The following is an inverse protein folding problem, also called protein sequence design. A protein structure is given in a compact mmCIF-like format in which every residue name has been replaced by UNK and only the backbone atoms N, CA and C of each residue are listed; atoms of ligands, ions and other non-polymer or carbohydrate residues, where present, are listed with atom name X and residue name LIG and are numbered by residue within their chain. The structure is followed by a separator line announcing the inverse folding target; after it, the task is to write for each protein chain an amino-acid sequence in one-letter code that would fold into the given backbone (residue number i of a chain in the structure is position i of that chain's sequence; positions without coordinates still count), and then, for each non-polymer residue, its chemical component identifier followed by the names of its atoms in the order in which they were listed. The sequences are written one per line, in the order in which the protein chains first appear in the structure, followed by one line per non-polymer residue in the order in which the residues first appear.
data_IF_399866179654
#
_entry.id   IF_399866179654
#
_cell.length_a   1.000
_cell.length_b   1.000
_cell.length_c   1.000
_cell.angle_alpha   90.00
_cell.angle_beta   90.00
_cell.angle_gamma   90.00
#
_symmetry.space_group_name_H-M   'P 1'
#
loop_
_entity.id
_entity.type
_entity.pdbx_description
1 polymer ?
#
# COMPACT_ATOMS: atom_id res chain seq x y z
N UNK A 1 8.58 -19.41 16.53
CA UNK A 1 10.23 -19.65 15.98
C UNK A 1 10.92 -18.57 15.15
N UNK A 2 11.78 -17.93 16.50
CA UNK A 2 12.37 -16.31 16.46
C UNK A 2 13.37 -17.06 15.17
N UNK A 3 14.28 -15.62 14.49
CA UNK A 3 15.38 -15.63 14.35
C UNK A 3 16.20 -16.71 13.49
N UNK A 4 16.08 -16.56 12.19
CA UNK A 4 17.28 -16.80 11.61
C UNK A 4 17.22 -16.70 9.80
N UNK A 5 16.78 -15.32 9.55
CA UNK A 5 17.35 -14.71 8.20
C UNK A 5 17.07 -13.65 7.78
N UNK A 6 16.54 -12.46 8.90
CA UNK A 6 16.12 -11.48 8.73
C UNK A 6 17.81 -10.50 9.51
N UNK A 7 18.99 -11.26 9.94
CA UNK A 7 20.09 -10.71 10.08
C UNK A 7 20.88 -9.50 8.96
N UNK A 8 20.68 -10.29 7.48
CA UNK A 8 21.50 -9.79 6.48
C UNK A 8 20.79 -8.76 6.00
N UNK A 9 19.61 -8.34 6.19
CA UNK A 9 18.91 -7.29 5.66
C UNK A 9 18.60 -5.67 6.56
N UNK A 10 19.60 -5.20 6.21
CA UNK A 10 20.17 -3.63 6.37
C UNK A 10 18.67 -2.72 6.74
N UNK A 11 18.78 -2.06 7.90
CA UNK A 11 17.96 -1.21 8.73
C UNK A 11 16.57 -0.61 7.74
N UNK A 12 15.33 -1.24 8.30
CA UNK A 12 14.25 -0.99 7.75
C UNK A 12 14.66 0.30 6.97
N UNK A 13 13.97 0.84 5.73
CA UNK A 13 14.30 1.92 5.05
C UNK A 13 13.80 2.98 4.92
N UNK A 14 14.21 3.79 5.02
CA UNK A 14 12.80 5.15 5.78
C UNK A 14 11.55 5.53 4.54
N UNK A 15 11.46 4.63 3.95
CA UNK A 15 10.41 4.85 2.82
C UNK A 15 9.56 3.67 3.17
N UNK A 16 10.40 2.42 4.22
CA UNK A 16 9.54 1.46 4.89
C UNK A 16 8.64 1.84 5.76
N UNK A 17 9.65 2.52 6.65
CA UNK A 17 8.77 3.23 7.59
C UNK A 17 7.84 4.26 7.47
N UNK A 18 7.99 5.10 6.20
CA UNK A 18 7.14 5.91 6.37
C UNK A 18 5.94 5.22 5.62
N UNK A 19 5.69 3.99 4.45
CA UNK A 19 4.87 3.20 4.18
C UNK A 19 4.24 2.87 5.23
N UNK A 20 4.78 2.17 6.50
CA UNK A 20 4.27 1.41 7.68
C UNK A 20 3.53 2.18 8.21
N UNK A 21 3.93 3.85 8.91
CA UNK A 21 3.45 4.29 9.40
C UNK A 21 2.27 5.07 9.03
N UNK A 22 1.97 4.99 7.55
CA UNK A 22 1.00 5.73 6.36
C UNK A 22 -0.02 4.73 7.14
N UNK A 23 0.54 2.95 6.57
CA UNK A 23 -0.82 1.99 6.90
C UNK A 23 -1.12 2.16 8.38
N UNK A 24 -0.41 1.82 9.32
CA UNK A 24 -0.87 1.80 10.74
C UNK A 24 -1.78 2.97 11.26
N UNK A 25 -1.55 4.32 10.96
CA UNK A 25 -1.96 5.50 10.79
C UNK A 25 -3.65 5.01 9.99
N UNK A 26 -3.40 4.61 8.96
CA UNK A 26 -4.72 4.24 8.61
C UNK A 26 -5.93 3.44 8.86
N UNK A 27 -5.19 2.20 9.97
CA UNK A 27 -5.57 1.01 9.99
C UNK A 27 -6.44 1.67 11.58
N UNK A 28 -5.57 2.21 12.65
CA UNK A 28 -6.19 2.97 13.42
C UNK A 28 -7.29 4.10 12.97
N UNK A 29 -7.12 4.78 12.70
CA UNK A 29 -8.60 5.72 12.08
C UNK A 29 -9.55 5.27 12.00
N UNK A 30 -9.01 3.79 10.78
CA UNK A 30 -10.41 3.73 10.45
C UNK A 30 -11.44 2.16 10.76
N UNK A 31 -10.46 1.71 12.18
CA UNK A 31 -10.87 0.73 13.16
C UNK A 31 -11.21 -0.46 12.11
N UNK A 32 -9.92 -0.94 11.46
CA UNK A 32 -9.73 -2.36 10.43
C UNK A 32 -9.57 -3.16 11.26
N UNK A 33 -10.35 -3.81 12.37
CA UNK A 33 -10.28 -5.14 13.58
C UNK A 33 -9.99 -6.10 12.99
N UNK A 34 -10.91 -7.07 11.84
CA UNK A 34 -10.91 -7.82 11.42
C UNK A 34 -10.37 -8.24 9.82
N UNK A 35 -9.75 -9.78 9.79
CA UNK A 35 -8.99 -9.76 8.24
C UNK A 35 -10.22 -9.36 7.06
N UNK A 36 -11.63 -9.74 7.61
CA UNK A 36 -12.51 -9.64 6.56
C UNK A 36 -12.71 -8.35 5.88
N UNK A 37 -12.04 -7.39 6.44
CA UNK A 37 -11.51 -5.36 6.26
C UNK A 37 -11.00 -5.56 5.02
N UNK A 38 -9.63 -6.35 5.37
CA UNK A 38 -8.53 -6.38 4.44
C UNK A 38 -8.88 -5.46 3.09
N UNK A 39 -9.60 -6.35 2.50
CA UNK A 39 -10.05 -5.87 0.81
C UNK A 39 -10.53 -4.82 0.73
N UNK A 40 -12.22 -4.31 1.75
CA UNK A 40 -12.01 -2.82 1.69
C UNK A 40 -11.05 -1.92 2.01
N UNK A 41 -9.99 -1.80 3.35
CA UNK A 41 -9.20 -1.24 3.46
C UNK A 41 -8.16 -0.81 2.67
N UNK A 42 -7.26 -1.79 1.73
CA UNK A 42 -6.62 -2.05 0.60
C UNK A 42 -7.33 -0.85 -0.21
N UNK A 43 -8.54 -0.82 -0.58
CA UNK A 43 -9.19 0.23 -1.73
C UNK A 43 -9.41 1.69 -0.67
N UNK A 44 -9.61 1.68 0.03
CA UNK A 44 -9.89 2.72 1.04
C UNK A 44 -8.69 3.27 1.26
N UNK A 45 -7.36 2.92 1.43
CA UNK A 45 -6.49 3.27 1.66
C UNK A 45 -5.51 4.06 0.24
N UNK A 46 -5.83 3.28 -0.81
CA UNK A 46 -5.23 3.73 -1.76
C UNK A 46 -5.78 4.79 -2.51
N UNK A 47 -7.10 5.04 -2.26
CA UNK A 47 -8.10 5.84 -2.66
C UNK A 47 -8.08 7.45 -1.68
N UNK A 48 -7.05 6.97 -0.32
CA UNK A 48 -6.74 8.35 0.55
C UNK A 48 -5.60 8.86 0.45
N UNK A 49 -4.67 7.39 0.23
CA UNK A 49 -2.88 8.46 -0.11
C UNK A 49 -2.63 8.17 -1.80
N UNK A 50 -3.41 7.95 -2.53
CA UNK A 50 -3.16 7.80 -3.78
C UNK A 50 -2.21 9.01 -4.43
N UNK A 51 -2.57 10.39 -4.54
CA UNK A 51 -1.75 11.02 -4.38
C UNK A 51 -0.61 10.92 -3.90
N UNK A 52 0.15 10.77 -2.87
CA UNK A 52 1.52 10.68 -2.26
C UNK A 52 1.99 9.33 -2.72
N UNK A 53 0.95 8.21 -2.67
CA UNK A 53 1.62 7.04 -3.35
C UNK A 53 2.16 7.49 -5.00
N UNK A 54 1.53 7.91 -6.10
CA UNK A 54 2.08 7.82 -7.13
C UNK A 54 3.12 8.96 -7.38
N UNK A 55 2.93 10.20 -5.85
CA UNK A 55 4.30 10.93 -6.77
C UNK A 55 6.01 10.25 -5.53
N UNK A 56 5.04 9.58 -5.08
CA UNK A 56 6.75 8.68 -4.33
C UNK A 56 6.82 7.45 -4.43
N UNK A 57 8.00 6.86 -5.72
CA UNK A 57 7.92 5.76 -6.38
C UNK A 57 8.50 4.54 -4.85
N UNK A 58 9.14 4.93 -4.06
CA UNK A 58 9.56 3.96 -3.12
C UNK A 58 8.55 3.41 -2.28
N UNK A 59 7.48 4.57 -1.89
CA UNK A 59 6.43 4.12 -1.15
C UNK A 59 5.65 3.19 -2.10
N UNK A 60 5.28 3.29 -3.41
CA UNK A 60 4.32 2.76 -3.83
C UNK A 60 5.24 1.81 -4.34
N UNK A 61 6.14 1.51 -4.88
CA UNK A 61 6.90 -0.14 -4.39
C UNK A 61 6.09 -0.77 -3.01
N UNK A 62 6.34 -0.32 -1.99
CA UNK A 62 6.26 -0.65 -1.11
C UNK A 62 4.39 -1.09 -0.68
N UNK A 63 3.96 -0.42 -0.74
CA UNK A 63 2.47 -0.94 -1.29
C UNK A 63 2.17 -1.75 -1.91
N UNK A 64 2.92 -2.14 -2.73
CA UNK A 64 2.61 -3.16 -4.01
C UNK A 64 3.26 -4.40 -3.70
N UNK A 65 4.38 -4.54 -3.16
CA UNK A 65 4.79 -5.66 -2.24
C UNK A 65 3.98 -5.88 -1.15
N UNK A 66 3.06 -5.07 -0.63
CA UNK A 66 2.44 -5.08 0.97
C UNK A 66 1.03 -5.95 0.04
N UNK A 67 0.51 -5.67 -0.57
CA UNK A 67 -1.00 -6.30 -1.40
C UNK A 67 0.15 -7.59 -1.75
N UNK A 68 0.95 -7.92 -2.25
CA UNK A 68 1.15 -9.17 -3.00
C UNK A 68 1.09 -10.16 -1.53
N UNK A 69 2.09 -9.75 -0.42
CA UNK A 69 1.96 -10.05 0.73
C UNK A 69 0.46 -10.75 1.09
N UNK A 70 -0.47 -10.14 1.13
CA UNK A 70 -2.05 -10.03 1.72
C UNK A 70 -2.25 -11.13 0.69
N UNK A 71 -2.44 -11.08 -0.36
CA UNK A 71 -2.37 -12.22 -1.01
C UNK A 71 -2.44 -13.20 -0.83
N UNK A 72 -0.60 -13.13 -0.70
CA UNK A 72 0.13 -14.83 -0.31
C UNK A 72 -0.28 -15.71 1.20
N UNK A 73 -1.31 -14.70 1.67
CA UNK A 73 -1.98 -15.13 2.75
C UNK A 73 -3.47 -15.10 2.88
N UNK A 74 -4.44 -14.98 1.61
CA UNK A 74 -5.30 -15.10 1.65
C UNK A 74 -6.53 -14.24 1.98
N UNK A 75 -5.60 -13.20 2.17
CA UNK A 75 -6.35 -11.83 3.02
C UNK A 75 -6.98 -11.06 1.57
N UNK A 76 -6.61 -10.95 0.73
CA UNK A 76 -6.26 -10.09 -0.55
C UNK A 76 -6.93 -10.94 -1.76
N UNK A 77 -8.04 -10.24 -2.84
CA UNK A 77 -8.62 -11.45 -4.04
C UNK A 77 -7.26 -10.50 -5.35
N UNK A 78 -7.77 -11.15 -6.32
CA UNK A 78 -7.24 -10.61 -7.97
C UNK A 78 -7.89 -9.20 -8.43
N UNK A 79 -10.02 -9.05 -7.95
CA UNK A 79 -10.83 -8.13 -8.10
C UNK A 79 -10.08 -6.64 -7.19
N UNK A 80 -9.57 -7.09 -6.15
CA UNK A 80 -9.33 -5.84 -5.09
C UNK A 80 -7.85 -5.58 -5.13
N UNK A 81 -6.68 -5.89 -5.88
CA UNK A 81 -5.79 -5.49 -6.22
C UNK A 81 -5.84 -5.23 -7.23
N UNK A 82 -6.42 -5.40 -8.11
CA UNK A 82 -6.86 -4.42 -10.02
C UNK A 82 -7.45 -3.49 -9.65
N UNK A 83 -8.86 -3.18 -8.70
CA UNK A 83 -9.54 -2.26 -8.29
C UNK A 83 -8.17 -1.15 -7.27
N UNK A 84 -7.42 -1.39 -6.63
CA UNK A 84 -6.40 -0.34 -5.95
C UNK A 84 -5.67 -0.37 -7.06
N UNK A 85 -5.16 -0.90 -8.02
CA UNK A 85 -4.50 -0.56 -9.28
C UNK A 85 -5.12 0.70 -10.05
N UNK A 86 -6.34 0.72 -10.43
CA UNK A 86 -6.98 1.10 -11.33
C UNK A 86 -7.03 2.55 -10.73
N UNK A 87 -7.47 2.65 -9.25
CA UNK A 87 -7.55 3.73 -8.74
C UNK A 87 -6.34 4.36 -9.05
N UNK A 88 -5.35 4.10 -8.53
CA UNK A 88 -3.49 4.55 -8.58
C UNK A 88 -3.36 4.88 -10.10
N UNK A 89 -4.24 4.23 -11.30
CA UNK A 89 -3.61 4.97 -12.32
C UNK A 89 -4.18 6.30 -12.97
N UNK A 90 -5.71 6.18 -12.43
CA UNK A 90 -6.18 7.35 -12.18
C UNK A 90 -5.41 8.03 -11.58
N UNK A 91 -4.70 8.63 -10.68
CA UNK A 91 -4.48 9.43 -10.15
C UNK A 91 -2.43 9.74 -11.06
N UNK A 92 -1.90 8.72 -11.59
CA UNK A 92 -0.94 8.93 -12.70
C UNK A 92 -1.03 10.02 -13.70
N UNK A 93 -2.60 9.91 -14.30
CA UNK A 93 -3.10 10.12 -15.13
C UNK A 93 -3.37 11.97 -15.36
N UNK A 94 -3.81 11.36 -13.98
CA UNK A 94 -4.37 13.03 -13.34
C UNK A 94 -2.75 14.20 -13.10
N UNK A 95 -2.12 13.45 -12.63
CA UNK A 95 -0.58 14.35 -12.37
C UNK A 95 -0.02 14.49 -13.91
N UNK A 96 -0.33 13.61 -14.72
CA UNK A 96 0.39 13.69 -15.84
C UNK A 96 -0.12 15.07 -17.09
N UNK A 97 -1.16 14.98 -16.95
CA UNK A 97 -2.05 16.10 -17.19
C UNK A 97 -2.14 17.51 -16.67
N UNK A 98 -1.73 17.61 -15.22
CA UNK A 98 -1.67 19.34 -14.75
C UNK A 98 0.21 19.10 -15.07
N UNK A 99 0.72 18.67 -15.51
CA UNK A 99 2.42 18.82 -16.08
C UNK A 99 2.62 19.27 -17.25
N UNK A 100 1.00 18.93 -18.21
CA UNK A 100 1.02 19.75 -19.61
C UNK A 100 0.62 21.24 -19.88
N UNK A 101 -0.27 21.35 -18.71
CA UNK A 101 -0.35 22.78 -18.91
C UNK A 101 0.11 24.25 -18.25
#
# INVERSE_FOLDING_TARGET
MMLQMLDDFVDVTKDEKQFMHLWNSFVRKQRVLADGHIPWACEAFSKLHGQELVQAPAIFWCWRLFMIKLWNHGLLDARTMNSCNLVLEGYRNEVSDTMKS
#
